data_IF_124348899929
#
_entry.id   IF_124348899929
#
_cell.length_a   1.000
_cell.length_b   1.000
_cell.length_c   1.000
_cell.angle_alpha   90.00
_cell.angle_beta   90.00
_cell.angle_gamma   90.00
#
_symmetry.space_group_name_H-M   'P 1'
#
loop_
_entity.id
_entity.type
_entity.pdbx_description
1 polymer ?
#
# COMPACT_ATOMS: atom_id res chain seq x y z
N UNK A 1 -35.04 -38.37 -18.81
CA UNK A 1 -34.50 -38.18 -17.14
C UNK A 1 -36.05 -37.85 -16.33
N UNK A 2 -36.41 -38.00 -15.65
CA UNK A 2 -37.37 -38.31 -14.61
C UNK A 2 -36.87 -37.90 -13.71
N UNK A 3 -36.73 -36.43 -13.13
CA UNK A 3 -36.16 -35.70 -11.76
C UNK A 3 -36.95 -35.76 -10.73
N UNK A 4 -36.65 -36.19 -9.79
CA UNK A 4 -37.16 -36.70 -8.53
C UNK A 4 -37.56 -35.27 -7.55
N UNK A 5 -38.71 -34.51 -8.06
CA UNK A 5 -39.24 -33.87 -7.34
C UNK A 5 -39.15 -34.13 -5.59
N UNK A 6 -39.63 -35.21 -5.45
CA UNK A 6 -40.16 -35.98 -4.42
C UNK A 6 -38.87 -35.49 -3.48
N UNK A 7 -37.78 -35.78 -3.32
CA UNK A 7 -36.81 -35.53 -2.93
C UNK A 7 -36.55 -33.70 -2.27
N UNK A 8 -36.38 -32.93 -3.32
CA UNK A 8 -36.56 -31.44 -3.15
C UNK A 8 -37.98 -30.98 -2.05
N UNK A 9 -38.90 -31.78 -2.49
CA UNK A 9 -40.01 -31.06 -1.47
C UNK A 9 -39.67 -31.60 0.06
N UNK A 10 -38.97 -32.49 0.35
CA UNK A 10 -39.13 -33.15 1.97
C UNK A 10 -37.77 -32.39 2.29
N UNK A 11 -36.40 -31.80 1.79
CA UNK A 11 -35.35 -31.01 2.27
C UNK A 11 -36.02 -29.72 2.53
N UNK A 12 -37.03 -29.33 1.86
CA UNK A 12 -37.75 -27.80 1.87
C UNK A 12 -38.55 -27.59 3.40
N UNK A 13 -39.25 -28.83 3.68
CA UNK A 13 -39.82 -29.35 4.78
C UNK A 13 -38.94 -28.68 5.90
N UNK A 14 -37.75 -29.52 6.10
CA UNK A 14 -36.86 -30.10 6.83
C UNK A 14 -36.27 -28.50 7.55
N UNK A 15 -35.79 -27.75 5.89
CA UNK A 15 -35.38 -26.37 6.12
C UNK A 15 -36.49 -25.50 6.89
N UNK A 16 -37.70 -25.88 6.78
CA UNK A 16 -38.75 -24.41 7.35
C UNK A 16 -38.81 -25.07 8.74
N UNK A 17 -38.55 -26.07 9.10
CA UNK A 17 -38.65 -26.84 10.61
C UNK A 17 -37.53 -26.05 11.46
N UNK A 18 -36.73 -26.10 10.96
CA UNK A 18 -35.33 -25.40 11.73
C UNK A 18 -35.46 -24.04 11.85
N UNK A 19 -36.18 -23.28 11.31
CA UNK A 19 -36.29 -21.76 11.39
C UNK A 19 -37.07 -21.13 12.57
N UNK A 20 -38.16 -21.99 12.86
CA UNK A 20 -38.93 -21.51 13.75
C UNK A 20 -38.80 -21.82 15.42
N UNK A 21 -37.70 -22.02 15.98
CA UNK A 21 -37.21 -22.13 17.15
C UNK A 21 -36.17 -21.01 17.71
N UNK A 22 -36.33 -19.65 16.70
CA UNK A 22 -35.45 -18.72 17.09
C UNK A 22 -36.21 -17.52 17.46
N UNK A 23 -37.41 -17.16 18.10
CA UNK A 23 -38.18 -16.36 18.63
C UNK A 23 -37.55 -15.49 19.85
N UNK A 24 -36.71 -14.28 19.92
CA UNK A 24 -36.45 -14.27 21.36
C UNK A 24 -37.50 -13.75 22.55
N UNK A 25 -37.50 -14.19 23.86
CA UNK A 25 -38.72 -14.30 24.55
C UNK A 25 -38.93 -12.82 25.50
N UNK A 26 -40.11 -12.21 25.40
CA UNK A 26 -40.18 -11.30 26.08
C UNK A 26 -40.00 -11.39 27.43
N UNK A 27 -38.58 -11.00 28.14
CA UNK A 27 -38.48 -10.69 29.43
C UNK A 27 -39.66 -9.60 29.66
N UNK A 28 -40.89 -9.95 30.86
CA UNK A 28 -41.37 -9.16 31.83
C UNK A 28 -40.57 -8.77 33.02
N UNK A 29 -40.61 -7.90 33.33
CA UNK A 29 -39.85 -7.21 34.37
C UNK A 29 -40.75 -6.97 35.50
N UNK A 30 -40.61 -7.42 36.81
CA UNK A 30 -41.18 -7.28 37.92
C UNK A 30 -41.44 -5.42 37.98
N UNK A 31 -42.67 -5.08 39.45
CA UNK A 31 -43.22 -3.83 38.85
C UNK A 31 -42.10 -3.13 39.84
N UNK A 32 -41.92 -1.86 39.69
CA UNK A 32 -41.34 -0.76 40.46
C UNK A 32 -42.14 -0.49 41.44
N UNK A 33 -41.63 -0.86 43.06
CA UNK A 33 -42.07 0.07 44.34
C UNK A 33 -41.62 1.02 44.05
N UNK A 34 -42.99 2.52 44.01
CA UNK A 34 -42.40 3.68 44.42
C UNK A 34 -42.17 3.99 45.43
N UNK A 35 -41.19 4.58 45.88
CA UNK A 35 -41.43 4.91 47.59
C UNK A 35 -40.93 6.56 47.68
N UNK A 36 -42.31 7.00 48.06
CA UNK A 36 -42.10 8.48 47.85
C UNK A 36 -40.69 9.11 48.82
N UNK A 37 -39.44 9.26 48.88
CA UNK A 37 -38.77 10.24 49.10
C UNK A 37 -39.34 11.53 49.58
N UNK A 38 -39.14 12.60 50.51
CA UNK A 38 -39.49 13.93 50.97
C UNK A 38 -38.41 14.37 50.11
N UNK A 39 -39.31 15.30 49.39
CA UNK A 39 -38.57 16.49 48.35
C UNK A 39 -38.00 17.66 49.23
N UNK A 40 -36.71 17.17 49.54
CA UNK A 40 -36.16 18.79 50.03
C UNK A 40 -35.42 19.58 49.46
N UNK A 41 -36.04 20.93 49.05
CA UNK A 41 -35.61 22.12 48.52
C UNK A 41 -33.88 22.31 48.21
N UNK A 42 -33.47 22.44 47.44
CA UNK A 42 -32.17 22.43 47.06
C UNK A 42 -31.71 23.68 47.25
N UNK A 43 -30.54 24.14 48.60
CA UNK A 43 -30.23 25.83 48.25
C UNK A 43 -30.06 26.01 46.67
N UNK A 44 -29.32 27.46 46.97
CA UNK A 44 -28.76 27.91 45.42
C UNK A 44 -27.28 27.70 45.63
N UNK A 45 -27.09 26.78 44.03
CA UNK A 45 -25.88 26.00 43.96
C UNK A 45 -25.10 27.29 43.59
N UNK A 46 -24.16 28.00 43.91
CA UNK A 46 -22.84 28.91 43.66
C UNK A 46 -22.45 28.07 42.31
N UNK A 47 -22.33 29.16 41.13
CA UNK A 47 -22.13 28.33 39.36
C UNK A 47 -20.66 28.06 40.05
N UNK A 48 -20.61 26.98 39.72
CA UNK A 48 -18.82 26.11 39.63
C UNK A 48 -18.47 26.58 38.75
N UNK A 49 -17.16 27.55 38.60
CA UNK A 49 -16.18 27.87 37.30
C UNK A 49 -16.31 26.93 36.63
N UNK A 50 -16.47 27.08 35.16
CA UNK A 50 -16.30 26.00 34.63
C UNK A 50 -14.98 26.13 34.16
N UNK A 51 -14.26 24.68 34.25
CA UNK A 51 -12.42 24.50 34.05
C UNK A 51 -12.03 25.17 33.11
N UNK A 52 -11.22 26.13 32.71
CA UNK A 52 -10.78 26.72 31.68
C UNK A 52 -10.17 25.56 30.72
N UNK A 53 -10.71 25.65 29.47
CA UNK A 53 -9.83 25.13 28.37
C UNK A 53 -8.46 24.87 28.55
N UNK A 54 -7.91 23.86 29.18
CA UNK A 54 -6.48 23.58 28.76
C UNK A 54 -6.37 24.25 27.13
N UNK A 55 -5.06 25.23 26.98
CA UNK A 55 -5.10 25.32 25.54
C UNK A 55 -4.17 24.45 25.50
N UNK A 56 -4.12 23.42 24.53
CA UNK A 56 -3.49 22.08 23.93
C UNK A 56 -2.08 23.03 23.60
N UNK A 57 -1.19 22.54 24.23
CA UNK A 57 0.33 23.28 23.89
C UNK A 57 0.77 22.11 22.68
N UNK A 58 1.11 22.95 21.61
CA UNK A 58 1.18 22.82 20.18
C UNK A 58 2.63 22.06 20.60
N UNK A 59 3.14 20.38 20.14
CA UNK A 59 3.85 20.34 19.92
C UNK A 59 5.67 21.22 19.79
N UNK A 60 7.11 21.15 20.72
CA UNK A 60 7.98 22.28 20.27
C UNK A 60 9.04 21.34 19.54
N UNK A 61 8.83 21.36 18.47
CA UNK A 61 9.96 21.24 17.65
C UNK A 61 11.01 21.10 18.01
N UNK A 62 12.23 20.11 17.86
CA UNK A 62 13.45 20.60 18.17
C UNK A 62 14.28 20.56 17.24
N UNK A 63 14.06 19.75 15.88
CA UNK A 63 15.19 19.77 15.05
C UNK A 63 14.30 19.27 13.33
N UNK A 64 14.41 20.39 12.44
CA UNK A 64 13.55 20.19 11.12
C UNK A 64 14.60 19.75 10.14
N UNK A 65 14.16 19.13 9.04
CA UNK A 65 15.08 18.72 8.53
C UNK A 65 15.32 20.10 7.43
N UNK A 66 16.89 19.27 6.58
CA UNK A 66 17.06 20.63 5.75
C UNK A 66 16.47 20.45 4.59
N UNK A 67 17.09 20.91 3.12
CA UNK A 67 16.80 20.27 2.29
C UNK A 67 17.75 18.65 1.85
N UNK A 68 16.42 18.54 1.17
CA UNK A 68 16.90 16.88 1.18
C UNK A 68 17.86 16.97 0.00
N UNK A 69 19.14 16.11 0.13
CA UNK A 69 20.33 15.85 -1.11
C UNK A 69 20.03 15.31 -2.11
N UNK A 70 20.16 15.43 -3.17
CA UNK A 70 20.02 14.80 -4.23
C UNK A 70 20.21 13.66 -4.62
N UNK A 71 19.27 12.56 -5.12
CA UNK A 71 18.97 11.08 -4.89
C UNK A 71 19.00 10.72 -6.71
N UNK A 72 19.53 9.61 -6.99
CA UNK A 72 19.48 9.21 -8.03
C UNK A 72 18.04 7.99 -7.95
N UNK A 73 17.11 8.40 -9.06
CA UNK A 73 15.62 8.00 -9.17
C UNK A 73 15.85 7.02 -9.42
N UNK A 74 14.72 6.17 -9.04
CA UNK A 74 14.00 5.39 -9.61
C UNK A 74 12.77 5.08 -10.49
N UNK A 75 13.24 5.00 -11.53
CA UNK A 75 12.13 5.16 -12.19
C UNK A 75 10.97 4.18 -12.15
N UNK A 76 9.25 4.97 -12.33
CA UNK A 76 8.56 3.91 -12.45
C UNK A 76 7.85 3.61 -13.99
N UNK A 77 6.50 2.73 -13.91
CA UNK A 77 5.90 2.58 -15.09
C UNK A 77 4.83 4.15 -15.25
N UNK A 78 4.66 4.29 -16.13
CA UNK A 78 3.54 5.86 -15.75
C UNK A 78 2.54 5.58 -16.60
N UNK A 79 0.88 5.69 -16.70
CA UNK A 79 -0.20 5.39 -16.94
C UNK A 79 -0.30 6.35 -17.78
N UNK A 80 0.29 8.00 -17.84
CA UNK A 80 0.16 8.86 -18.84
C UNK A 80 -0.18 8.92 -20.12
N UNK A 81 1.11 7.63 -20.78
CA UNK A 81 0.67 7.42 -22.19
C UNK A 81 -0.29 6.81 -23.09
N UNK A 82 -1.21 5.77 -22.18
CA UNK A 82 -1.96 5.23 -22.35
C UNK A 82 -3.79 5.56 -21.79
N UNK A 83 -3.50 6.51 -20.84
CA UNK A 83 -4.71 7.10 -20.06
C UNK A 83 -6.25 7.58 -21.15
N UNK A 84 -5.63 7.75 -22.02
CA UNK A 84 -6.43 8.36 -23.32
C UNK A 84 -7.08 6.99 -23.95
N UNK A 85 -6.72 5.74 -23.64
CA UNK A 85 -7.26 4.71 -23.64
C UNK A 85 -7.87 3.73 -22.91
N UNK A 86 -7.61 4.69 -21.57
CA UNK A 86 -8.37 4.06 -20.36
C UNK A 86 -8.10 2.64 -19.91
N UNK A 87 -6.27 2.72 -20.22
CA UNK A 87 -5.88 1.12 -19.27
C UNK A 87 -4.46 1.83 -18.86
N UNK A 88 -3.83 1.19 -18.21
CA UNK A 88 -2.55 1.03 -17.81
C UNK A 88 -1.55 0.41 -18.89
N UNK A 89 -0.41 1.02 -19.20
CA UNK A 89 0.68 0.58 -20.30
C UNK A 89 0.95 -1.23 -19.99
N UNK A 90 1.20 -1.10 -18.68
CA UNK A 90 2.34 -2.54 -18.17
C UNK A 90 2.40 -2.00 -16.53
N UNK A 91 2.70 -2.38 -15.84
CA UNK A 91 3.38 -2.31 -14.21
C UNK A 91 2.26 -2.90 -13.21
N UNK A 92 0.75 -3.30 -13.90
CA UNK A 92 -0.08 -3.85 -13.03
C UNK A 92 -0.04 -5.35 -12.76
N UNK A 93 0.69 -5.89 -11.63
CA UNK A 93 0.64 -7.34 -11.46
C UNK A 93 0.11 -7.73 -10.18
N UNK A 94 -1.19 -8.10 -10.19
CA UNK A 94 -2.33 -7.86 -8.96
C UNK A 94 -1.69 -8.79 -8.09
N UNK A 95 -1.29 -10.60 -8.84
CA UNK A 95 -0.43 -11.43 -8.11
C UNK A 95 0.45 -11.29 -7.04
N UNK A 96 1.51 -10.16 -7.80
CA UNK A 96 2.74 -9.71 -6.97
C UNK A 96 2.79 -8.61 -6.15
N UNK A 97 1.49 -8.55 -5.89
CA UNK A 97 1.07 -6.56 -5.13
C UNK A 97 2.39 -5.40 -5.77
N UNK A 98 2.44 -5.61 -7.33
CA UNK A 98 2.21 -3.97 -7.47
C UNK A 98 1.28 -3.50 -8.81
N UNK A 99 0.74 -2.55 -8.05
CA UNK A 99 -0.24 -2.29 -8.48
C UNK A 99 -0.11 -0.54 -9.31
N UNK A 100 -0.48 -0.61 -10.41
CA UNK A 100 -0.54 -0.03 -11.79
C UNK A 100 -2.00 1.26 -11.61
N UNK A 101 -2.43 1.59 -10.80
CA UNK A 101 -3.98 1.88 -10.71
C UNK A 101 -4.43 3.19 -10.62
N UNK A 102 -3.58 4.52 -11.59
CA UNK A 102 -3.86 5.43 -11.13
C UNK A 102 -5.27 6.18 -11.95
N UNK A 103 -6.29 5.32 -11.29
CA UNK A 103 -8.00 5.53 -12.29
C UNK A 103 -8.97 5.23 -11.37
N UNK A 104 -9.78 5.83 -11.71
CA UNK A 104 -11.44 5.42 -11.05
C UNK A 104 -11.50 4.16 -11.73
N UNK A 105 -13.03 3.53 -10.90
CA UNK A 105 -13.42 2.59 -11.82
C UNK A 105 -13.83 2.89 -13.22
N UNK A 106 -14.15 3.09 -13.37
CA UNK A 106 -14.87 3.97 -14.92
C UNK A 106 -13.59 4.29 -15.71
N UNK A 107 -12.54 4.26 -15.56
CA UNK A 107 -11.05 4.33 -15.62
C UNK A 107 -11.02 6.00 -16.32
N UNK A 108 -11.39 6.57 -15.67
CA UNK A 108 -10.82 8.23 -15.76
C UNK A 108 -9.26 7.87 -14.91
N UNK A 109 -8.71 8.57 -15.59
CA UNK A 109 -6.88 8.87 -15.35
C UNK A 109 -7.15 9.52 -14.24
N UNK A 110 -5.82 9.53 -13.38
CA UNK A 110 -5.68 10.19 -11.87
C UNK A 110 -4.21 11.15 -12.18
N UNK A 111 -3.98 11.68 -13.01
CA UNK A 111 -2.12 12.07 -12.69
C UNK A 111 -1.60 12.51 -11.49
N UNK A 112 -1.90 12.81 -10.40
CA UNK A 112 -1.40 13.15 -8.69
C UNK A 112 -0.99 11.92 -8.11
N UNK A 113 -1.86 11.13 -8.58
CA UNK A 113 -1.89 9.51 -8.22
C UNK A 113 -0.43 8.57 -8.75
N UNK A 114 -0.46 9.15 -10.50
CA UNK A 114 0.70 7.94 -11.29
C UNK A 114 1.67 8.35 -10.66
N UNK A 115 2.37 7.60 -10.21
CA UNK A 115 3.92 8.04 -9.60
C UNK A 115 5.61 7.36 -10.74
N UNK A 116 5.56 8.48 -11.08
CA UNK A 116 6.83 8.88 -11.95
C UNK A 116 7.70 8.18 -11.83
N UNK A 117 8.45 8.09 -10.60
CA UNK A 117 9.73 7.45 -9.82
C UNK A 117 9.25 7.96 -8.39
N UNK A 118 10.92 7.38 -7.58
CA UNK A 118 10.88 7.47 -6.67
C UNK A 118 12.38 7.68 -6.25
N UNK A 119 12.78 7.93 -5.19
CA UNK A 119 14.30 8.26 -4.27
C UNK A 119 14.44 8.18 -3.08
N UNK A 120 15.53 7.59 -2.69
CA UNK A 120 16.23 7.75 -1.19
C UNK A 120 17.26 8.53 -0.90
N UNK A 121 17.59 9.55 -0.04
CA UNK A 121 18.74 10.13 0.13
C UNK A 121 18.87 10.11 1.22
N UNK A 122 20.12 10.81 2.05
CA UNK A 122 20.41 10.76 3.40
C UNK A 122 21.55 11.94 4.01
N UNK A 123 21.08 12.36 5.00
CA UNK A 123 22.31 13.56 6.00
C UNK A 123 22.76 12.79 6.76
N UNK A 124 23.24 13.41 8.27
CA UNK A 124 23.65 12.82 9.08
C UNK A 124 22.54 12.23 9.95
N UNK A 125 21.30 12.42 9.87
CA UNK A 125 20.17 12.41 10.96
C UNK A 125 19.05 11.96 9.98
N UNK A 126 18.69 12.25 8.85
CA UNK A 126 17.89 11.70 8.21
C UNK A 126 17.90 10.79 7.23
N UNK A 127 16.66 10.15 6.86
CA UNK A 127 16.40 9.61 5.25
C UNK A 127 15.65 10.42 4.68
N UNK A 128 15.45 10.84 3.89
CA UNK A 128 14.62 11.63 2.76
C UNK A 128 14.48 10.70 1.60
N UNK A 129 12.92 10.22 1.73
CA UNK A 129 12.48 9.96 0.43
C UNK A 129 11.73 10.75 -0.44
N UNK A 130 11.40 10.58 -1.53
CA UNK A 130 11.12 11.58 -2.68
C UNK A 130 10.39 10.73 -3.24
N UNK A 131 9.23 10.77 -3.79
CA UNK A 131 8.39 10.52 -4.70
C UNK A 131 7.53 11.51 -5.60
N UNK A 132 8.48 11.60 -6.91
CA UNK A 132 7.52 12.15 -8.49
C UNK A 132 6.51 11.66 -8.84
N UNK A 133 5.79 12.43 -8.87
CA UNK A 133 3.97 12.20 -9.51
C UNK A 133 3.81 12.99 -11.21
N UNK A 134 3.06 11.96 -11.90
CA UNK A 134 2.85 12.74 -13.08
C UNK A 134 2.13 14.23 -12.88
N UNK A 135 1.67 14.07 -11.92
CA UNK A 135 0.53 15.12 -11.87
C UNK A 135 0.80 16.33 -11.23
N UNK A 136 0.72 17.33 -10.52
CA UNK A 136 0.76 18.59 -9.95
C UNK A 136 -0.18 19.10 -9.07
N UNK A 137 -0.75 18.24 -8.75
CA UNK A 137 -1.80 19.14 -7.63
C UNK A 137 -1.89 17.89 -6.50
N UNK A 138 -0.89 17.66 -5.52
CA UNK A 138 -0.91 16.32 -4.14
C UNK A 138 -2.16 16.85 -3.27
N UNK A 139 -3.10 18.24 -3.60
CA UNK A 139 -4.06 18.63 -3.18
C UNK A 139 -4.94 18.39 -3.32
N UNK A 140 -5.00 17.87 -4.43
CA UNK A 140 -6.77 17.74 -5.40
C UNK A 140 -7.51 17.22 -4.26
N UNK A 141 -8.88 17.23 -5.01
CA UNK A 141 -10.41 16.79 -3.99
C UNK A 141 -10.37 15.08 -3.62
N UNK A 142 -9.57 14.43 -4.03
CA UNK A 142 -9.40 12.95 -4.13
C UNK A 142 -8.43 12.45 -2.70
N UNK A 143 -8.29 13.38 -2.01
CA UNK A 143 -7.32 13.39 -0.82
C UNK A 143 -6.43 12.39 -0.53
N UNK A 144 -5.59 12.64 -1.59
CA UNK A 144 -4.25 11.17 -1.90
C UNK A 144 -3.76 11.60 -1.06
N UNK A 145 -3.49 10.09 0.05
CA UNK A 145 -2.24 9.62 1.00
C UNK A 145 -1.58 9.68 0.04
N UNK A 146 0.19 9.81 0.61
CA UNK A 146 1.01 9.42 0.24
C UNK A 146 1.68 8.40 1.18
N UNK A 147 2.43 7.63 0.99
CA UNK A 147 3.13 6.65 2.24
C UNK A 147 4.41 5.72 1.76
N UNK A 148 5.08 5.64 3.39
CA UNK A 148 6.46 5.11 2.75
C UNK A 148 6.28 3.64 3.35
N UNK A 149 6.44 2.73 3.28
CA UNK A 149 6.55 1.36 4.41
C UNK A 149 8.11 1.01 4.05
N UNK A 150 8.06 0.39 5.46
CA UNK A 150 9.87 0.13 5.54
C UNK A 150 9.39 -1.27 6.21
N UNK A 151 10.61 -2.27 5.73
CA UNK A 151 10.77 -3.54 6.23
C UNK A 151 12.09 -3.84 6.61
N UNK A 152 12.56 -3.59 8.18
CA UNK A 152 13.74 -3.22 8.69
C UNK A 152 14.24 -4.58 9.32
N UNK A 153 13.72 -6.01 9.02
CA UNK A 153 13.90 -7.21 9.34
C UNK A 153 14.23 -7.79 7.93
N UNK A 154 14.01 -6.92 6.97
CA UNK A 154 14.41 -7.69 5.56
C UNK A 154 13.62 -9.35 5.37
N UNK A 155 12.75 -9.43 5.59
CA UNK A 155 11.81 -10.57 5.47
C UNK A 155 10.58 -10.43 4.41
N UNK A 156 10.05 -9.10 4.00
CA UNK A 156 9.34 -8.50 3.37
C UNK A 156 8.08 -8.27 3.65
N UNK A 157 7.45 -8.43 4.97
CA UNK A 157 6.45 -8.47 5.68
C UNK A 157 6.90 -6.56 6.53
N UNK A 158 5.94 -5.68 5.80
CA UNK A 158 6.27 -4.40 6.41
C UNK A 158 6.19 -3.94 8.06
N UNK A 159 7.15 -3.80 8.22
CA UNK A 159 7.32 -3.38 9.39
C UNK A 159 6.56 -2.14 10.36
N UNK A 160 6.79 -1.04 9.64
CA UNK A 160 5.93 0.65 9.86
C UNK A 160 5.67 0.97 7.97
N UNK A 161 4.60 1.81 8.43
CA UNK A 161 4.07 2.18 7.52
C UNK A 161 4.21 3.69 7.71
N UNK A 162 4.78 4.74 7.30
CA UNK A 162 4.88 6.04 7.14
C UNK A 162 3.79 6.60 6.27
N UNK A 163 2.54 7.44 6.98
CA UNK A 163 1.44 7.58 6.18
C UNK A 163 1.80 9.34 6.11
N UNK A 164 1.34 10.08 5.14
CA UNK A 164 0.68 11.70 5.01
C UNK A 164 0.09 11.72 4.14
N UNK A 165 -1.29 12.68 4.67
CA UNK A 165 -2.25 13.07 4.21
C UNK A 165 -2.64 14.14 4.13
N UNK A 166 -2.88 14.86 3.08
CA UNK A 166 -3.37 16.68 2.81
C UNK A 166 -4.18 17.24 3.63
N UNK A 167 -3.76 18.30 4.12
CA UNK A 167 -3.31 19.53 2.86
C UNK A 167 -1.76 19.22 3.06
N UNK A 168 -1.18 19.12 2.41
CA UNK A 168 0.91 19.56 2.00
C UNK A 168 0.82 20.64 2.11
N UNK A 169 2.02 21.08 2.27
CA UNK A 169 2.79 21.99 2.30
C UNK A 169 4.12 22.26 1.52
N UNK A 170 4.59 23.90 1.21
CA UNK A 170 6.33 23.93 0.88
C UNK A 170 7.37 23.60 1.81
N UNK A 171 6.49 23.71 2.88
CA UNK A 171 7.47 23.50 4.21
C UNK A 171 7.29 22.32 4.44
N UNK A 172 8.09 22.14 5.60
CA UNK A 172 8.38 20.82 6.64
C UNK A 172 7.03 20.67 7.31
N UNK A 173 6.39 20.04 7.39
CA UNK A 173 5.38 19.69 8.43
C UNK A 173 5.16 18.35 9.00
N UNK A 174 5.22 18.16 10.04
CA UNK A 174 4.98 16.80 10.91
C UNK A 174 3.48 16.86 11.20
N UNK A 175 2.60 17.53 11.41
CA UNK A 175 1.05 17.24 11.84
C UNK A 175 0.02 16.69 11.26
N UNK A 176 0.19 16.18 10.04
CA UNK A 176 -0.67 15.39 9.11
C UNK A 176 0.12 14.12 8.48
N UNK A 177 1.08 13.72 9.17
CA UNK A 177 1.92 12.38 9.57
C UNK A 177 1.07 11.52 10.97
N UNK A 178 1.15 9.88 10.28
CA UNK A 178 0.97 8.92 10.95
C UNK A 178 1.80 7.86 10.79
N UNK A 179 1.98 7.03 12.17
CA UNK A 179 3.15 6.00 11.65
C UNK A 179 2.31 4.78 12.64
N UNK A 180 2.63 3.75 11.34
CA UNK A 180 1.63 2.97 12.36
C UNK A 180 2.53 1.54 11.95
N UNK A 181 2.56 0.35 12.94
CA UNK A 181 3.08 -0.47 13.17
C UNK A 181 2.82 -2.13 12.90
N UNK A 182 2.87 -2.57 12.24
CA UNK A 182 2.86 -4.33 12.17
C UNK A 182 3.03 -5.02 13.89
N UNK A 183 2.65 -5.29 14.73
CA UNK A 183 2.96 -6.02 15.76
C UNK A 183 2.56 -7.53 15.56
N UNK A 184 2.52 -8.11 14.71
CA UNK A 184 2.97 -9.63 14.56
C UNK A 184 3.11 -10.64 13.61
N UNK A 185 3.16 -9.42 12.75
CA UNK A 185 3.62 -10.06 10.89
C UNK A 185 3.00 -10.83 9.83
N UNK A 186 1.49 -9.76 10.10
CA UNK A 186 0.83 -10.41 8.93
C UNK A 186 0.24 -8.94 8.04
N UNK A 187 1.48 -8.20 7.34
CA UNK A 187 0.84 -7.59 6.88
C UNK A 187 0.44 -8.01 5.65
N UNK A 188 1.24 -9.19 5.42
CA UNK A 188 0.39 -9.63 3.81
C UNK A 188 -0.39 -11.63 4.82
N UNK A 189 -0.59 -12.41 3.54
CA UNK A 189 -1.13 -13.46 4.29
C UNK A 189 -0.08 -14.67 4.55
N UNK A 190 0.55 -15.45 3.47
CA UNK A 190 1.50 -16.98 3.28
C UNK A 190 2.55 -16.48 2.97
N UNK A 191 2.72 -15.52 1.73
CA UNK A 191 3.23 -14.74 0.52
C UNK A 191 3.41 -13.34 0.89
N UNK A 192 4.28 -13.04 0.98
CA UNK A 192 4.86 -11.85 1.28
C UNK A 192 5.29 -11.03 -0.68
N UNK A 193 5.25 -12.45 -1.22
CA UNK A 193 5.25 -11.78 -2.61
C UNK A 193 3.94 -12.14 -3.48
N UNK A 194 2.89 -12.79 -3.16
CA UNK A 194 1.88 -13.01 -3.55
C UNK A 194 0.24 -13.02 -3.03
N UNK A 195 -0.25 -12.37 -3.77
CA UNK A 195 -1.74 -12.62 -3.22
C UNK A 195 -2.03 -13.56 -2.86
N UNK A 196 -2.62 -13.76 -2.03
CA UNK A 196 -3.39 -15.38 -0.78
C UNK A 196 -4.67 -14.55 -0.88
N UNK A 197 -5.35 -13.88 -1.63
CA UNK A 197 -6.69 -13.42 -1.22
C UNK A 197 -7.66 -14.59 -1.22
N UNK A 198 -8.34 -14.92 -0.15
CA UNK A 198 -9.00 -13.72 0.35
C UNK A 198 -8.04 -13.85 1.91
N UNK A 199 -7.63 -12.79 2.22
CA UNK A 199 -6.74 -13.41 3.85
C UNK A 199 -7.55 -11.78 4.60
N UNK A 200 -6.89 -12.39 6.02
CA UNK A 200 -7.74 -12.11 7.11
C UNK A 200 -7.49 -11.45 7.84
N UNK A 201 -5.65 -11.34 7.91
CA UNK A 201 -4.73 -10.43 8.87
C UNK A 201 -5.21 -9.08 9.66
N UNK A 202 -4.47 -7.99 10.10
CA UNK A 202 -5.06 -6.89 10.29
C UNK A 202 -4.20 -5.73 9.90
N UNK A 203 -3.08 -6.05 9.10
CA UNK A 203 -2.14 -5.52 8.57
C UNK A 203 -1.27 -4.56 9.53
N UNK A 204 -0.87 -2.96 9.18
CA UNK A 204 0.11 -2.38 10.13
C UNK A 204 -1.18 -1.95 11.50
N UNK A 205 -1.23 -2.44 12.56
CA UNK A 205 -2.44 -2.78 13.49
C UNK A 205 -2.28 -2.13 14.72
N UNK A 206 -1.28 -1.15 14.72
CA UNK A 206 -0.76 -0.24 16.13
C UNK A 206 -0.41 0.94 15.54
N UNK A 207 -1.24 2.08 15.87
CA UNK A 207 -0.90 3.68 15.44
C UNK A 207 -0.05 4.30 16.80
N UNK A 208 1.50 4.37 16.32
CA UNK A 208 2.47 4.74 17.02
C UNK A 208 2.54 6.31 17.43
N UNK A 209 1.99 6.84 15.58
CA UNK A 209 2.39 8.36 16.05
C UNK A 209 1.01 9.17 15.08
N UNK A 210 0.72 10.35 15.63
CA UNK A 210 -0.50 11.08 14.79
C UNK A 210 -0.80 12.22 16.19
N UNK A 211 -0.01 13.09 15.50
CA UNK A 211 0.22 14.17 16.43
C UNK A 211 -1.11 14.84 16.58
N UNK A 212 -1.79 14.82 15.28
CA UNK A 212 -2.97 15.78 15.53
C UNK A 212 -4.06 14.90 16.44
N UNK A 213 -3.75 13.48 16.52
CA UNK A 213 -4.62 12.65 17.40
C UNK A 213 -3.94 12.67 18.79
N UNK A 214 -2.64 13.69 18.94
CA UNK A 214 -1.89 13.27 20.27
C UNK A 214 -1.53 12.05 20.67
N UNK A 215 -1.09 10.80 19.78
CA UNK A 215 -0.53 10.10 19.84
C UNK A 215 0.82 10.45 19.06
N UNK A 216 1.82 10.84 20.45
CA UNK A 216 3.31 11.09 20.24
C UNK A 216 4.69 10.04 20.31
N UNK A 217 5.13 9.58 19.60
CA UNK A 217 6.33 8.72 19.51
C UNK A 217 7.58 9.59 19.76
N UNK A 218 7.81 10.74 18.88
CA UNK A 218 8.90 11.80 18.80
C UNK A 218 8.34 12.76 18.06
N UNK A 219 8.35 13.79 18.42
CA UNK A 219 7.51 15.25 17.65
C UNK A 219 8.45 15.81 16.61
N UNK A 220 9.50 15.22 16.81
CA UNK A 220 10.49 15.20 15.23
C UNK A 220 10.95 13.40 14.75
N UNK A 221 10.27 12.58 14.98
CA UNK A 221 10.24 11.76 14.49
C UNK A 221 9.92 11.35 12.76
N UNK A 222 9.24 12.05 11.74
CA UNK A 222 8.92 12.04 10.50
C UNK A 222 8.42 13.34 9.99
N UNK A 223 8.52 14.31 9.16
CA UNK A 223 8.39 15.12 8.36
C UNK A 223 8.19 15.13 6.73
N UNK A 224 7.09 15.58 6.30
CA UNK A 224 6.53 15.54 4.90
C UNK A 224 6.03 17.22 4.15
N UNK A 225 6.65 17.16 3.06
CA UNK A 225 6.39 18.63 2.13
C UNK A 225 6.11 18.49 1.16
N UNK A 226 5.14 19.04 0.30
CA UNK A 226 5.76 18.92 -1.11
C UNK A 226 6.73 20.00 -1.94
N UNK A 227 6.88 19.76 -3.24
CA UNK A 227 7.50 20.39 -4.10
C UNK A 227 6.79 20.88 -5.06
N UNK A 228 6.25 21.11 -5.28
CA UNK A 228 5.41 21.99 -6.54
C UNK A 228 5.52 22.11 -8.06
N UNK A 229 6.89 21.76 -8.27
CA UNK A 229 7.32 22.08 -9.33
C UNK A 229 6.96 21.83 -11.18
N UNK A 230 7.83 21.50 -12.34
CA UNK A 230 7.10 20.91 -13.28
C UNK A 230 6.52 19.78 -13.40
N UNK A 231 6.66 18.98 -12.59
CA UNK A 231 6.23 17.84 -11.67
C UNK A 231 6.15 17.59 -10.27
N UNK A 232 4.84 17.37 -9.48
CA UNK A 232 4.64 17.53 -8.42
C UNK A 232 6.20 16.42 -7.44
N UNK A 233 6.73 16.61 -6.29
CA UNK A 233 7.14 16.36 -6.03
C UNK A 233 6.80 15.88 -4.25
N UNK A 234 6.35 14.55 -3.83
CA UNK A 234 6.50 14.55 -2.32
C UNK A 234 7.20 14.09 -1.34
N UNK A 235 7.98 14.67 -0.49
CA UNK A 235 9.37 14.44 0.15
C UNK A 235 8.65 14.07 1.53
N UNK A 236 9.39 13.31 2.24
CA UNK A 236 9.51 12.69 3.44
C UNK A 236 10.98 12.56 4.18
N UNK A 237 10.90 13.39 5.45
CA UNK A 237 11.81 12.85 6.15
C UNK A 237 11.94 12.19 7.29
N UNK A 238 12.77 11.67 7.73
CA UNK A 238 12.69 10.57 8.83
C UNK A 238 13.74 10.21 9.54
N UNK A 239 13.59 9.99 10.68
CA UNK A 239 14.88 9.86 11.23
C UNK A 239 15.82 8.41 11.51
N UNK A 240 17.23 8.61 11.11
CA UNK A 240 17.76 7.38 11.41
C UNK A 240 17.89 6.44 11.91
N UNK A 241 18.03 7.25 13.54
CA UNK A 241 17.78 6.52 14.91
C UNK A 241 16.87 6.00 14.83
N UNK A 242 15.49 6.28 14.50
CA UNK A 242 14.44 5.23 14.63
C UNK A 242 14.47 4.05 13.31
N UNK A 243 14.49 4.37 12.22
CA UNK A 243 14.55 3.47 11.44
C UNK A 243 15.59 2.31 10.91
N UNK A 244 17.00 2.88 11.53
CA UNK A 244 18.02 2.08 11.71
C UNK A 244 18.73 2.19 10.41
N UNK A 245 19.79 1.37 10.31
CA UNK A 245 20.72 1.43 9.33
C UNK A 245 20.59 0.95 7.68
N UNK A 246 19.83 -0.44 7.77
CA UNK A 246 19.27 -1.62 6.70
C UNK A 246 18.41 -1.47 7.09
N UNK A 247 17.37 -1.54 5.66
CA UNK A 247 15.93 -2.00 5.62
C UNK A 247 15.09 -1.90 4.41
N UNK A 248 14.61 -2.42 4.04
CA UNK A 248 13.59 -2.41 2.35
C UNK A 248 13.06 -1.01 2.52
N UNK A 249 12.69 -0.37 1.40
CA UNK A 249 10.98 0.74 1.23
C UNK A 249 10.35 0.34 0.25
N UNK A 250 9.61 0.70 0.47
CA UNK A 250 8.45 0.91 -1.26
C UNK A 250 7.58 2.27 -0.73
N UNK A 251 7.39 2.81 -1.54
CA UNK A 251 6.62 4.09 -1.87
C UNK A 251 4.57 3.99 -2.36
N UNK A 252 3.52 4.32 -2.04
CA UNK A 252 2.27 4.37 -2.62
C UNK A 252 1.96 5.99 -2.54
N UNK A 253 0.67 5.67 -3.24
CA UNK A 253 -0.11 6.78 -3.51
C UNK A 253 -1.77 6.08 -3.92
N UNK A 254 -2.53 6.85 -2.40
CA UNK A 254 -3.51 6.06 -2.36
C UNK A 254 -4.66 6.91 -2.26
N UNK A 255 -5.75 6.83 -2.98
CA UNK A 255 -7.24 7.97 -2.64
C UNK A 255 -7.81 6.91 -2.83
N UNK A 256 -8.18 5.14 -2.57
CA UNK A 256 -8.84 4.18 -2.98
C UNK A 256 -8.89 3.72 -1.08
N UNK A 257 -8.76 2.40 -0.73
CA UNK A 257 -8.91 2.18 0.41
C UNK A 257 -8.08 3.10 1.62
N UNK A 258 -7.05 3.45 1.27
CA UNK A 258 -6.76 4.30 2.18
C UNK A 258 -6.65 3.33 4.02
N UNK A 259 -6.30 2.67 3.98
CA UNK A 259 -6.74 1.96 5.48
C UNK A 259 -5.30 1.09 5.55
N UNK A 260 -4.81 1.25 6.61
CA UNK A 260 -3.40 0.43 6.95
C UNK A 260 -3.89 -0.63 7.53
N UNK A 261 -4.78 -0.90 7.95
CA UNK A 261 -4.88 -2.69 8.43
C UNK A 261 -5.39 -3.72 7.14
N UNK A 262 -5.33 -3.03 6.12
CA UNK A 262 -5.43 -3.75 4.56
C UNK A 262 -4.59 -3.77 3.90
N UNK A 263 -3.39 -2.89 3.88
CA UNK A 263 -2.22 -2.87 3.46
C UNK A 263 -1.35 -3.89 3.21
N UNK A 264 -0.87 -4.09 1.51
CA UNK A 264 -1.05 -5.30 1.33
C UNK A 264 -2.14 -5.62 0.41
N UNK A 265 -2.96 -5.13 -0.28
CA UNK A 265 -4.28 -4.72 -0.67
C UNK A 265 -4.88 -5.67 -1.63
N UNK A 266 -3.76 -6.56 -1.96
CA UNK A 266 -4.11 -8.03 -2.83
C UNK A 266 -4.32 -9.16 -2.10
N UNK A 267 -4.19 -9.28 -1.11
CA UNK A 267 -4.45 -10.12 -0.26
C UNK A 267 -5.68 -10.72 0.58
N UNK A 268 -6.92 -8.97 0.16
CA UNK A 268 -8.18 -8.53 1.04
C UNK A 268 -8.83 -8.94 0.28
N UNK A 269 -8.93 -8.39 -1.50
CA UNK A 269 -9.96 -8.45 -2.60
C UNK A 269 -9.28 -9.49 -3.55
N UNK A 270 -10.44 -10.75 -3.46
CA UNK A 270 -9.80 -11.34 -4.78
C UNK A 270 -9.15 -10.89 -6.55
N UNK A 271 -8.81 -11.22 -7.20
CA UNK A 271 -8.71 -10.66 -8.09
C UNK A 271 -9.57 -10.34 -9.30
N UNK A 272 -10.96 -11.17 -9.25
CA UNK A 272 -12.09 -10.74 -9.52
C UNK A 272 -12.98 -9.69 -9.20
N UNK A 273 -12.63 -9.25 -7.96
CA UNK A 273 -13.41 -8.08 -7.16
C UNK A 273 -12.65 -7.06 -7.12
N UNK A 274 -10.90 -6.96 -7.36
CA UNK A 274 -10.33 -6.25 -7.15
C UNK A 274 -10.24 -5.46 -8.70
N UNK A 275 -10.29 -6.07 -9.95
CA UNK A 275 -10.55 -5.75 -11.40
C UNK A 275 -9.27 -6.11 -11.61
N UNK A 276 -8.98 -5.05 -13.35
CA UNK A 276 -7.73 -5.03 -13.52
C UNK A 276 -7.32 -3.42 -14.20
N UNK A 277 -6.97 -2.93 -14.64
CA UNK A 277 -6.70 -1.96 -15.29
C UNK A 277 -5.97 -1.84 -16.83
N UNK A 278 -5.61 -3.35 -17.11
CA UNK A 278 -5.22 -3.53 -18.13
C UNK A 278 -6.21 -4.20 -19.03
N UNK A 279 -6.79 -3.78 -20.04
CA UNK A 279 -7.59 -3.66 -21.04
C UNK A 279 -8.25 -5.09 -21.21
N UNK A 280 -6.88 -6.00 -21.67
CA UNK A 280 -7.04 -7.39 -22.02
C UNK A 280 -6.93 -8.57 -20.96
N UNK A 281 -7.21 -7.89 -20.15
CA UNK A 281 -7.48 -8.93 -18.53
C UNK A 281 -8.84 -9.75 -18.69
N UNK A 282 -8.86 -10.79 -18.36
CA UNK A 282 -10.32 -10.97 -17.73
C UNK A 282 -11.25 -10.31 -16.55
N UNK A 283 -10.36 -9.48 -15.90
CA UNK A 283 -11.68 -9.07 -14.91
C UNK A 283 -11.02 -7.51 -14.99
N UNK A 284 -11.29 -6.49 -16.22
CA UNK A 284 -10.96 -5.17 -16.80
C UNK A 284 -12.13 -4.97 -16.42
N UNK A 285 -13.04 -3.46 -16.30
CA UNK A 285 -12.13 -2.94 -15.67
C UNK A 285 -11.55 -2.81 -14.02
N UNK A 286 -11.25 -1.74 -13.37
CA UNK A 286 -10.45 -1.71 -11.88
C UNK A 286 -12.40 -1.87 -11.12
N UNK A 287 -12.11 -2.35 -10.06
CA UNK A 287 -13.37 -3.05 -9.31
C UNK A 287 -12.96 -2.11 -7.83
N UNK A 288 -13.10 -3.30 -6.69
CA UNK A 288 -12.68 -2.29 -5.54
C UNK A 288 -11.65 -1.68 -5.16
N UNK A 289 -10.21 -2.49 -5.60
CA UNK A 289 -9.22 -1.66 -5.90
C UNK A 289 -8.60 -0.84 -6.66
N UNK A 290 -8.82 0.28 -6.72
CA UNK A 290 -8.95 1.40 -7.08
C UNK A 290 -8.36 2.38 -7.01
N UNK A 291 -7.98 3.67 -7.54
CA UNK A 291 -7.18 4.73 -7.17
C UNK A 291 -5.64 4.36 -6.59
N UNK A 292 -4.91 3.68 -6.45
CA UNK A 292 -3.84 3.05 -6.03
C UNK A 292 -2.68 2.79 -6.97
N UNK A 293 -1.20 3.78 -6.35
CA UNK A 293 -0.12 3.16 -6.92
C UNK A 293 0.83 2.66 -6.52
N UNK A 294 1.29 1.84 -6.34
CA UNK A 294 2.94 1.49 -5.29
C UNK A 294 4.04 0.73 -6.36
N UNK A 295 5.40 1.10 -6.15
CA UNK A 295 6.58 0.87 -6.24
C UNK A 295 7.02 -0.99 -5.91
N UNK A 296 7.58 -1.55 -6.60
CA UNK A 296 8.44 -2.07 -6.18
C UNK A 296 9.43 -2.14 -4.56
N UNK A 297 10.07 -3.10 -4.02
CA UNK A 297 11.37 -2.36 -2.82
C UNK A 297 12.33 -2.32 -3.19
N UNK A 298 13.01 -1.17 -2.82
CA UNK A 298 14.38 -0.25 -2.68
C UNK A 298 15.09 -1.16 -1.31
N UNK A 299 16.55 -1.48 -1.43
CA UNK A 299 17.27 -1.80 -0.64
C UNK A 299 18.12 -0.51 0.28
N UNK A 300 18.30 -0.24 1.41
CA UNK A 300 19.68 0.86 2.10
C UNK A 300 20.28 0.01 2.88
N UNK A 301 21.63 0.41 2.80
CA UNK A 301 22.59 -0.33 3.92
C UNK A 301 22.81 -1.83 3.41
N UNK A 302 22.44 -2.60 2.53
CA UNK A 302 22.69 -3.92 1.82
C UNK A 302 23.08 -3.90 0.63
N UNK A 303 23.43 -4.81 0.07
CA UNK A 303 23.23 -4.97 -1.44
C UNK A 303 22.37 -6.39 -1.38
N UNK A 304 21.08 -6.01 -2.56
CA UNK A 304 19.75 -7.59 -2.50
C UNK A 304 20.73 -8.48 -2.92
N UNK A 305 20.78 -9.36 -2.92
CA UNK A 305 20.55 -10.77 -3.51
C UNK A 305 19.68 -11.22 -4.32
N UNK A 306 18.63 -10.40 -4.60
CA UNK A 306 17.51 -10.60 -5.75
C UNK A 306 16.42 -11.95 -5.21
N UNK A 307 16.63 -12.12 -4.31
CA UNK A 307 15.76 -12.99 -3.77
C UNK A 307 14.94 -12.69 -2.70
N UNK A 308 14.85 -11.37 -2.37
CA UNK A 308 14.30 -10.72 -1.34
C UNK A 308 13.11 -10.57 -2.10
N UNK A 309 11.70 -10.57 -1.56
CA UNK A 309 10.07 -10.74 -1.68
C UNK A 309 10.14 -9.28 -2.09
N UNK A 310 8.80 -8.91 -3.15
CA UNK A 310 9.01 -7.40 -3.86
C UNK A 310 9.86 -6.73 -4.26
N UNK A 311 10.99 -6.94 -4.41
CA UNK A 311 12.11 -5.81 -4.79
C UNK A 311 12.39 -5.56 -6.40
N UNK A 312 12.85 -4.77 -6.39
CA UNK A 312 12.74 -4.60 -7.71
C UNK A 312 13.95 -5.11 -8.61
N UNK A 313 13.37 -5.56 -10.04
CA UNK A 313 14.35 -6.22 -10.31
C UNK A 313 15.55 -4.97 -10.98
N UNK A 314 16.52 -5.58 -10.68
CA UNK A 314 17.94 -5.11 -11.39
C UNK A 314 17.82 -4.72 -13.03
N UNK A 315 17.17 -3.68 -13.49
CA UNK A 315 17.68 -3.41 -15.09
C UNK A 315 19.26 -3.36 -15.22
N UNK A 316 19.81 -4.88 -15.31
CA UNK A 316 21.02 -4.91 -15.80
C UNK A 316 21.22 -4.58 -17.31
N UNK A 317 21.34 -3.41 -17.76
CA UNK A 317 21.56 -2.92 -19.45
C UNK A 317 22.44 -4.09 -19.92
N UNK A 318 21.95 -4.87 -20.88
CA UNK A 318 22.80 -5.86 -21.61
C UNK A 318 23.69 -4.96 -22.22
N UNK A 319 25.32 -5.91 -21.52
CA UNK A 319 26.14 -5.25 -22.22
C UNK A 319 26.22 -5.66 -23.42
N UNK A 320 26.69 -4.56 -24.17
CA UNK A 320 27.12 -4.63 -25.84
C UNK A 320 28.78 -5.39 -25.96
N UNK A 321 28.82 -6.54 -25.79
CA UNK A 321 29.66 -7.36 -26.39
C UNK A 321 30.31 -6.41 -27.81
N UNK A 322 30.96 -5.35 -27.87
CA UNK A 322 31.90 -5.49 -28.76
C UNK A 322 32.29 -6.62 -29.77
N UNK A 323 32.53 -6.92 -30.76
CA UNK A 323 32.51 -8.00 -31.49
C UNK A 323 34.23 -8.84 -31.12
N UNK A 324 34.66 -7.55 -31.13
CA UNK A 324 36.60 -7.70 -31.18
C UNK A 324 37.18 -7.86 -29.85
N UNK A 325 36.21 -8.01 -28.17
CA UNK A 325 36.80 -7.83 -27.19
C UNK A 325 37.89 -9.25 -27.00
N UNK A 326 39.38 -9.07 -26.83
CA UNK A 326 40.18 -10.25 -27.17
C UNK A 326 39.70 -11.34 -25.59
N UNK A 327 39.44 -11.20 -24.89
CA UNK A 327 39.37 -11.49 -23.57
C UNK A 327 38.14 -12.76 -23.41
N UNK A 328 36.87 -12.72 -24.64
CA UNK A 328 35.76 -13.17 -24.66
C UNK A 328 36.37 -14.56 -24.87
N UNK A 329 36.16 -15.48 -24.50
CA UNK A 329 36.71 -16.93 -24.64
C UNK A 329 35.78 -17.82 -25.78
N UNK A 330 35.95 -17.91 -26.96
CA UNK A 330 34.61 -18.11 -28.68
C UNK A 330 33.46 -19.06 -27.06
N UNK A 331 32.19 -18.49 -27.65
CA UNK A 331 30.92 -18.97 -27.30
C UNK A 331 30.41 -20.31 -27.68
N UNK A 332 31.06 -21.19 -26.77
CA UNK A 332 30.63 -22.47 -26.83
C UNK A 332 29.11 -22.68 -27.59
N UNK A 333 29.23 -23.20 -28.54
CA UNK A 333 27.52 -23.36 -29.28
C UNK A 333 26.50 -23.95 -28.51
N UNK A 334 25.94 -23.68 -27.38
CA UNK A 334 25.04 -24.67 -26.98
C UNK A 334 23.77 -24.07 -26.98
N UNK A 335 23.51 -25.32 -27.73
CA UNK A 335 22.02 -25.13 -28.39
C UNK A 335 20.92 -25.20 -27.33
N UNK A 336 20.53 -24.38 -26.69
CA UNK A 336 19.43 -24.24 -25.92
C UNK A 336 18.42 -24.24 -25.98
N UNK A 337 17.60 -24.58 -27.63
CA UNK A 337 16.19 -24.85 -28.10
C UNK A 337 15.79 -26.79 -27.95
N UNK A 338 17.00 -27.20 -28.14
CA UNK A 338 16.52 -28.89 -27.88
C UNK A 338 16.51 -29.34 -26.92
N UNK A 339 16.96 -29.14 -25.66
CA UNK A 339 16.59 -29.66 -24.43
C UNK A 339 15.08 -29.96 -23.99
N UNK A 340 14.66 -31.27 -24.51
CA UNK A 340 12.94 -31.72 -24.88
C UNK A 340 13.10 -32.36 -23.13
N UNK A 341 12.50 -30.96 -21.87
CA UNK A 341 12.67 -31.76 -20.37
C UNK A 341 12.88 -30.81 -19.59
N UNK A 342 13.74 -29.77 -20.05
CA UNK A 342 13.58 -28.53 -18.63
C UNK A 342 12.57 -27.69 -18.82
N UNK A 343 12.27 -27.31 -17.61
CA UNK A 343 11.33 -26.35 -17.37
C UNK A 343 11.00 -24.93 -17.56
N UNK A 344 12.26 -24.53 -18.08
CA UNK A 344 12.91 -23.15 -17.73
C UNK A 344 13.26 -22.53 -19.39
N UNK A 345 12.72 -22.26 -20.49
CA UNK A 345 13.30 -21.52 -21.35
C UNK A 345 13.88 -20.72 -21.32
N UNK A 346 15.44 -20.45 -21.00
CA UNK A 346 15.76 -19.27 -20.39
C UNK A 346 15.10 -18.00 -22.06
N UNK A 347 15.33 -17.36 -22.21
CA UNK A 347 15.35 -16.38 -22.98
C UNK A 347 14.42 -14.75 -22.74
N UNK A 348 13.01 -14.97 -21.92
CA UNK A 348 12.07 -13.93 -21.57
C UNK A 348 13.17 -12.91 -21.22
N UNK A 349 13.19 -11.69 -21.23
CA UNK A 349 13.75 -10.44 -21.16
C UNK A 349 12.96 -10.26 -19.34
N UNK A 350 13.61 -10.39 -18.55
CA UNK A 350 13.05 -10.04 -17.41
C UNK A 350 12.00 -10.79 -16.47
N UNK A 351 11.74 -11.62 -15.87
CA UNK A 351 11.14 -11.99 -14.70
C UNK A 351 9.39 -12.16 -14.96
N UNK A 352 9.10 -12.09 -16.31
CA UNK A 352 7.79 -12.67 -16.99
C UNK A 352 7.76 -14.26 -17.31
N UNK A 353 8.24 -14.84 -16.21
CA UNK A 353 7.51 -16.64 -16.67
C UNK A 353 6.20 -16.68 -17.12
N UNK A 354 5.34 -15.82 -16.35
CA UNK A 354 4.01 -16.57 -16.39
C UNK A 354 2.86 -15.48 -17.57
N UNK A 355 3.77 -14.74 -18.62
CA UNK A 355 2.84 -14.11 -19.74
C UNK A 355 2.66 -15.02 -20.70
N UNK A 356 1.64 -15.25 -21.17
CA UNK A 356 1.04 -16.06 -22.42
C UNK A 356 1.73 -15.91 -23.88
N UNK A 357 2.15 -14.47 -23.65
CA UNK A 357 2.78 -14.24 -24.54
C UNK A 357 4.10 -14.38 -25.56
N UNK A 358 5.14 -14.93 -24.33
CA UNK A 358 6.60 -15.36 -24.78
C UNK A 358 6.84 -16.58 -25.72
N UNK A 359 6.34 -15.81 -27.13
CA UNK A 359 6.73 -17.03 -28.25
C UNK A 359 8.31 -17.10 -28.48
N UNK A 360 9.13 -17.74 -28.80
CA UNK A 360 10.01 -18.13 -29.50
C UNK A 360 9.95 -17.40 -30.54
N UNK A 361 10.67 -17.20 -31.40
CA UNK A 361 10.60 -17.05 -33.38
C UNK A 361 11.43 -17.63 -33.77
N UNK A 362 11.93 -18.84 -33.91
CA UNK A 362 12.86 -19.38 -35.20
C UNK A 362 13.65 -18.92 -35.73
N UNK A 363 14.86 -18.29 -35.82
CA UNK A 363 15.70 -17.84 -36.84
C UNK A 363 16.07 -18.40 -38.23
#
# INVERSE_FOLDING_TARGET
MKTNHRLFATILVLFLTALACSLPGQDTQPPTVIIETPQIEPAPLNPTAVPAATEDLAPVHQIIPAAAPLAKPYPDVTSNGTASEKRAPFGDSYNINRLERPFMQDMTYQPDLDIAGFSISQDSEWYFVSIALVGRNPNNDLGIHYSVELDTNIDSFGDYLIVASPPYSEEWSADNIRIYKDTNRNTAGLSASRSDAPFTGDGFDSLIHDPAGGVILDPDVAWVRINADNLAMVQFAFKKSWAGNQFLYSVMADAGPRDPSLLDYVDHWTFQDAGSPVRNEAFYPLGELFLVDNTCYQAIGFTPTGFEPKICPEIVQPQITTPNDPSTPPPTEVDYCTSIGSPNPGNCPYGWSDAPYCYCTPG
#
